data_IF_507263254844
#
_entry.id   IF_507263254844
#
_cell.length_a   1.000
_cell.length_b   1.000
_cell.length_c   1.000
_cell.angle_alpha   90.00
_cell.angle_beta   90.00
_cell.angle_gamma   90.00
#
_symmetry.space_group_name_H-M   'P 1'
#
loop_
_entity.id
_entity.type
_entity.pdbx_description
1 polymer ?
#
# COMPACT_ATOMS: atom_id res chain seq x y z
N UNK A 1 19.60 -56.77 0.65
CA UNK A 1 20.15 -55.33 0.66
C UNK A 1 18.70 -54.58 0.51
N UNK A 2 18.46 -54.18 1.52
CA UNK A 2 16.78 -53.27 1.92
C UNK A 2 17.28 -52.26 1.47
N UNK A 3 16.80 -51.14 0.16
CA UNK A 3 16.72 -49.41 0.32
C UNK A 3 15.99 -49.09 1.74
N UNK A 4 16.65 -48.19 2.48
CA UNK A 4 15.57 -47.84 3.89
C UNK A 4 14.91 -46.49 2.98
N UNK A 5 13.67 -46.72 2.81
CA UNK A 5 12.71 -45.62 2.46
C UNK A 5 13.31 -44.14 3.21
N UNK A 6 13.72 -42.96 2.93
CA UNK A 6 13.82 -41.33 3.45
C UNK A 6 12.40 -41.21 4.02
N UNK A 7 12.30 -40.73 5.33
CA UNK A 7 11.08 -40.75 5.27
C UNK A 7 10.56 -39.08 4.94
N UNK A 8 9.62 -38.93 4.59
CA UNK A 8 9.98 -37.55 3.64
C UNK A 8 9.65 -36.61 4.56
N UNK A 9 10.76 -35.56 5.23
CA UNK A 9 10.66 -34.55 5.72
C UNK A 9 9.58 -33.67 5.80
N UNK A 10 8.47 -33.79 6.52
CA UNK A 10 7.57 -32.47 7.22
C UNK A 10 8.08 -31.21 6.76
N UNK A 11 7.35 -30.15 5.54
CA UNK A 11 8.11 -29.33 5.61
C UNK A 11 7.28 -28.28 6.68
N UNK A 12 7.67 -27.67 6.93
CA UNK A 12 7.47 -26.83 7.86
C UNK A 12 7.15 -25.77 7.41
N UNK A 13 5.62 -24.95 7.55
CA UNK A 13 5.21 -23.89 6.67
C UNK A 13 4.38 -23.11 7.87
N UNK A 14 5.21 -21.99 8.43
CA UNK A 14 4.76 -21.31 9.02
C UNK A 14 3.67 -20.49 9.13
N UNK A 15 3.56 -20.60 7.46
CA UNK A 15 1.89 -19.44 7.49
C UNK A 15 1.32 -20.51 6.31
N UNK A 16 -0.01 -20.04 6.45
CA UNK A 16 -0.79 -20.38 5.90
C UNK A 16 -1.77 -19.42 4.98
N UNK A 17 -1.38 -19.70 3.47
CA UNK A 17 -2.69 -18.51 2.51
C UNK A 17 -3.54 -18.54 3.17
N UNK A 18 -4.77 -17.38 3.12
CA UNK A 18 -6.13 -17.49 3.54
C UNK A 18 -6.80 -17.97 2.02
N UNK A 19 -7.62 -19.15 2.50
CA UNK A 19 -8.72 -20.04 1.78
C UNK A 19 -9.12 -19.31 0.38
N UNK A 20 -9.74 -18.20 0.26
CA UNK A 20 -10.80 -16.96 0.29
C UNK A 20 -9.38 -16.19 -0.76
N UNK A 21 -8.47 -15.87 -0.51
CA UNK A 21 -7.48 -15.40 -1.77
C UNK A 21 -7.56 -15.15 -3.02
N UNK A 22 -7.82 -14.18 -3.69
CA UNK A 22 -7.61 -12.97 -3.28
C UNK A 22 -8.85 -12.27 -2.71
N UNK A 23 -8.44 -11.18 -1.46
CA UNK A 23 -9.71 -10.53 -0.83
C UNK A 23 -10.23 -9.40 -1.49
N UNK A 24 -9.19 -8.27 -2.68
CA UNK A 24 -9.42 -7.30 -3.51
C UNK A 24 -8.63 -7.72 -4.42
N UNK A 25 -9.64 -7.32 -6.18
CA UNK A 25 -8.82 -7.72 -6.80
C UNK A 25 -9.57 -6.22 -7.37
N UNK A 26 -8.98 -6.19 -9.08
CA UNK A 26 -9.08 -5.15 -9.88
C UNK A 26 -10.45 -4.32 -10.17
N UNK A 27 -11.85 -5.43 -10.33
CA UNK A 27 -12.83 -5.39 -10.07
C UNK A 27 -13.82 -5.05 -9.15
N UNK A 28 -12.76 -4.72 -8.02
CA UNK A 28 -13.21 -4.42 -7.18
C UNK A 28 -13.09 -2.64 -6.53
N UNK A 29 -12.43 -2.30 -7.69
CA UNK A 29 -11.68 -0.68 -7.65
C UNK A 29 -13.28 -0.30 -8.88
N UNK A 30 -14.13 0.65 -7.55
CA UNK A 30 -14.99 1.71 -8.83
C UNK A 30 -15.00 2.34 -9.80
N UNK A 31 -13.49 2.82 -10.14
CA UNK A 31 -13.28 3.42 -11.40
C UNK A 31 -11.87 2.60 -12.28
N UNK A 32 -11.94 3.07 -13.69
CA UNK A 32 -10.55 2.25 -14.18
C UNK A 32 -9.39 1.74 -13.88
N UNK A 33 -8.70 0.82 -13.54
CA UNK A 33 -7.33 0.46 -12.99
C UNK A 33 -6.79 -0.71 -14.07
N UNK A 34 -5.74 -0.88 -13.85
CA UNK A 34 -4.59 -1.78 -14.47
C UNK A 34 -4.72 -3.37 -13.57
N UNK A 35 -4.20 -2.43 -12.29
CA UNK A 35 -4.16 -3.69 -10.99
C UNK A 35 -4.54 -3.09 -9.61
N UNK A 36 -3.71 -4.08 -9.00
CA UNK A 36 -3.98 -3.43 -7.12
C UNK A 36 -3.29 -4.82 -6.55
N UNK A 37 -1.90 -4.38 -6.20
CA UNK A 37 -1.19 -5.19 -5.35
C UNK A 37 -0.71 -4.73 -3.89
N UNK A 38 -0.35 -3.69 -3.75
CA UNK A 38 -0.02 -3.23 -2.06
C UNK A 38 -1.04 -2.54 -1.65
N UNK A 39 -1.00 -3.24 -0.28
CA UNK A 39 -1.96 -2.62 0.78
C UNK A 39 -1.39 -2.31 2.11
N UNK A 40 -0.92 -0.82 2.68
CA UNK A 40 -0.83 -0.75 4.42
C UNK A 40 -1.89 -1.10 4.69
N UNK A 41 -1.96 -1.54 6.08
CA UNK A 41 -3.51 -1.98 6.70
C UNK A 41 -3.01 -1.52 8.01
N UNK A 42 -4.09 -0.93 8.60
CA UNK A 42 -4.30 -0.29 9.83
C UNK A 42 -5.88 -0.56 11.22
N UNK A 43 -5.79 -0.37 12.11
CA UNK A 43 -6.95 -0.50 12.74
C UNK A 43 -7.66 1.20 12.54
N UNK A 44 -8.61 1.87 12.17
CA UNK A 44 -9.00 2.84 12.79
C UNK A 44 -10.68 3.28 12.73
N UNK A 45 -11.05 3.66 13.99
CA UNK A 45 -12.42 3.56 14.17
C UNK A 45 -12.94 2.87 14.63
N UNK A 46 -12.88 1.48 15.10
CA UNK A 46 -13.12 0.39 14.92
C UNK A 46 -13.13 -0.96 14.06
N UNK A 47 -12.73 -0.29 12.20
CA UNK A 47 -12.53 -0.96 11.27
C UNK A 47 -11.05 -1.50 11.00
N UNK A 48 -11.27 -2.34 9.96
CA UNK A 48 -9.89 -2.49 9.48
C UNK A 48 -9.59 -1.47 8.09
N UNK A 49 -8.91 -0.66 7.80
CA UNK A 49 -8.36 -0.02 6.83
C UNK A 49 -7.31 -0.86 5.75
N UNK A 50 -7.59 -0.60 4.76
CA UNK A 50 -6.30 -0.42 3.84
C UNK A 50 -6.06 0.60 3.26
N UNK A 51 -4.59 1.22 2.87
CA UNK A 51 -4.39 2.04 2.02
C UNK A 51 -3.52 1.78 0.92
N UNK A 52 -4.42 1.14 -0.18
CA UNK A 52 -4.23 0.19 -1.65
C UNK A 52 -3.20 1.30 -2.68
N UNK A 53 -2.34 0.70 -3.15
CA UNK A 53 -1.61 1.44 -4.00
C UNK A 53 -2.45 0.15 -5.45
N UNK A 54 -2.71 1.45 -5.89
CA UNK A 54 -3.97 0.91 -7.25
C UNK A 54 -3.06 1.87 -9.00
N UNK A 55 -3.08 1.17 -9.41
CA UNK A 55 -2.13 1.16 -11.07
C UNK A 55 -2.88 1.65 -11.59
N UNK A 56 -3.19 3.08 -12.52
CA UNK A 56 -3.96 3.45 -14.07
C UNK A 56 -3.70 2.92 -14.74
N UNK A 57 -4.32 2.52 -16.13
CA UNK A 57 -4.16 2.41 -17.02
C UNK A 57 -3.08 3.27 -18.21
N UNK A 58 -2.95 4.13 -17.62
CA UNK A 58 -1.44 4.89 -17.62
C UNK A 58 -0.15 4.78 -17.18
N UNK A 59 -0.52 3.92 -16.34
CA UNK A 59 0.73 3.04 -15.67
C UNK A 59 1.69 3.74 -14.57
N UNK A 60 0.66 4.98 -13.98
CA UNK A 60 0.81 5.54 -12.88
C UNK A 60 -0.27 5.11 -11.94
N UNK A 61 0.70 5.06 -10.85
CA UNK A 61 -0.08 4.79 -9.16
C UNK A 61 -0.21 5.57 -8.62
N UNK A 62 -1.86 5.54 -7.53
CA UNK A 62 -1.79 6.03 -6.57
C UNK A 62 -2.49 5.39 -5.18
N UNK A 63 -2.84 6.21 -4.41
CA UNK A 63 -3.38 5.43 -3.57
C UNK A 63 -4.56 5.86 -2.79
N UNK A 64 -5.58 4.47 -2.52
CA UNK A 64 -6.87 4.86 -2.50
C UNK A 64 -7.13 4.01 -0.80
N UNK A 65 -7.68 4.55 -0.34
CA UNK A 65 -8.61 3.81 0.90
C UNK A 65 -9.58 2.88 0.86
N UNK A 66 -9.49 2.21 1.66
CA UNK A 66 -10.53 1.01 1.52
C UNK A 66 -11.22 0.70 3.02
N UNK A 67 -12.26 0.24 3.15
CA UNK A 67 -12.69 -0.14 4.90
C UNK A 67 -13.56 -1.41 4.74
N UNK A 68 -13.18 -1.68 6.29
CA UNK A 68 -13.60 -3.52 6.34
C UNK A 68 -14.29 -3.31 7.91
N UNK A 69 -15.16 -4.00 8.05
CA UNK A 69 -15.38 -4.67 9.70
C UNK A 69 -14.86 -5.73 9.74
N UNK A 70 -14.79 -6.94 8.90
CA UNK A 70 -14.67 -8.49 8.87
C UNK A 70 -12.33 -8.62 8.52
N UNK A 71 -12.35 -7.43 8.06
CA UNK A 71 -10.66 -7.47 7.54
C UNK A 71 -10.46 -8.65 5.93
N UNK A 72 -12.06 -8.68 5.38
CA UNK A 72 -11.79 -9.62 4.38
C UNK A 72 -12.31 -9.09 3.15
N UNK A 73 -13.72 -8.44 3.35
CA UNK A 73 -14.50 -7.92 2.72
C UNK A 73 -14.55 -5.82 2.66
N UNK A 74 -13.94 -5.84 1.76
CA UNK A 74 -13.59 -4.10 1.57
C UNK A 74 -14.41 -3.50 0.76
N UNK A 75 -15.38 -2.59 1.28
CA UNK A 75 -15.51 -1.37 0.30
C UNK A 75 -14.63 0.02 -0.14
N UNK A 76 -13.97 -0.07 -1.19
CA UNK A 76 -13.24 0.87 -1.65
C UNK A 76 -13.44 2.11 -1.77
N UNK A 77 -13.03 2.82 -1.21
CA UNK A 77 -13.64 4.77 -1.88
C UNK A 77 -13.72 5.10 -3.42
N UNK A 78 -14.16 5.76 -3.60
CA UNK A 78 -14.81 5.85 -5.26
C UNK A 78 -13.47 6.90 -5.96
N UNK A 79 -12.71 7.66 -5.15
CA UNK A 79 -11.86 8.30 -5.49
C UNK A 79 -10.50 8.04 -5.46
N UNK A 80 -9.13 8.75 -5.91
CA UNK A 80 -7.72 8.05 -4.91
C UNK A 80 -7.90 9.22 -3.85
N UNK A 81 -7.08 8.70 -2.80
CA UNK A 81 -6.89 9.67 -1.71
C UNK A 81 -5.85 10.55 -1.66
N UNK A 82 -4.45 9.59 -2.39
CA UNK A 82 -3.52 10.55 -2.32
C UNK A 82 -2.71 10.05 -3.50
N UNK A 83 -2.66 11.43 -4.21
CA UNK A 83 -2.55 11.31 -6.20
C UNK A 83 -0.89 12.35 -5.73
N UNK A 84 0.00 12.04 -6.62
CA UNK A 84 0.77 13.77 -6.94
C UNK A 84 0.59 14.47 -6.70
N UNK A 85 1.38 15.34 -5.92
CA UNK A 85 1.25 16.58 -5.41
C UNK A 85 1.62 17.69 -6.43
N UNK A 86 0.68 18.74 -6.12
CA UNK A 86 1.34 20.19 -7.09
C UNK A 86 2.44 20.91 -6.68
N UNK A 87 2.43 20.92 -5.28
CA UNK A 87 3.25 21.47 -4.34
C UNK A 87 5.02 21.18 -4.79
N UNK A 88 4.91 22.40 -5.42
CA UNK A 88 6.93 21.91 -6.42
C UNK A 88 8.29 21.52 -5.45
N UNK A 89 7.50 21.02 -3.63
CA UNK A 89 8.55 20.38 -2.96
C UNK A 89 8.39 18.98 -3.49
N UNK A 90 7.28 18.66 -3.85
CA UNK A 90 6.80 17.17 -4.11
C UNK A 90 6.41 16.29 -5.27
N UNK A 91 6.21 17.56 -6.27
CA UNK A 91 5.85 17.33 -7.62
C UNK A 91 6.98 16.84 -8.54
N UNK A 92 7.96 17.02 -8.80
CA UNK A 92 9.01 16.44 -9.55
C UNK A 92 9.59 15.18 -8.97
N UNK A 93 9.25 14.36 -7.65
CA UNK A 93 9.58 13.34 -6.84
C UNK A 93 7.96 12.38 -7.45
N UNK A 94 6.86 13.24 -7.38
CA UNK A 94 5.91 12.20 -7.42
C UNK A 94 5.50 12.25 -8.65
N UNK A 95 5.49 12.57 -9.92
CA UNK A 95 4.92 13.21 -10.55
C UNK A 95 4.25 12.04 -11.80
N UNK A 96 5.35 10.76 -11.70
CA UNK A 96 5.00 9.34 -12.50
C UNK A 96 4.64 8.57 -11.30
N UNK A 97 4.17 9.16 -10.39
CA UNK A 97 2.77 7.76 -9.29
C UNK A 97 3.34 8.21 -7.86
N UNK A 98 2.83 7.45 -7.09
CA UNK A 98 2.65 7.28 -5.43
C UNK A 98 2.67 5.93 -5.48
N UNK A 99 3.64 4.86 -4.19
CA UNK A 99 3.28 3.46 -4.38
C UNK A 99 4.05 3.15 -2.92
N UNK A 100 3.31 2.09 -3.14
CA UNK A 100 4.21 1.57 -1.69
C UNK A 100 3.72 1.68 -0.38
N UNK A 101 2.48 2.06 0.06
CA UNK A 101 2.54 2.49 1.24
C UNK A 101 2.67 1.58 2.04
N UNK A 102 2.88 2.44 3.46
CA UNK A 102 3.02 1.40 5.14
C UNK A 102 2.66 2.45 6.11
N UNK A 103 2.02 1.74 6.47
CA UNK A 103 1.10 3.01 7.86
C UNK A 103 1.32 2.30 9.18
N UNK A 104 2.05 3.53 9.80
CA UNK A 104 2.05 3.01 11.11
C UNK A 104 1.26 4.57 12.23
N UNK A 105 1.07 3.73 13.18
CA UNK A 105 0.20 4.44 14.41
C UNK A 105 1.41 4.90 15.67
N UNK A 106 1.54 6.13 15.72
CA UNK A 106 2.13 6.60 16.47
C UNK A 106 1.70 7.78 17.21
N UNK A 107 1.32 7.73 18.59
CA UNK A 107 0.46 8.05 19.36
C UNK A 107 -1.03 8.46 18.66
N UNK A 108 -1.25 9.98 18.34
CA UNK A 108 -2.86 10.03 17.65
C UNK A 108 -2.79 10.04 16.40
N UNK A 109 -1.52 9.99 15.58
CA UNK A 109 -1.71 10.26 14.53
C UNK A 109 -0.65 8.89 13.58
N UNK A 110 -1.39 8.72 12.22
CA UNK A 110 -1.15 7.56 11.29
C UNK A 110 0.48 8.12 10.46
N UNK A 111 0.91 7.81 10.61
CA UNK A 111 2.78 8.06 9.67
C UNK A 111 2.42 6.90 8.38
N UNK A 112 2.85 7.25 7.70
CA UNK A 112 2.31 6.68 5.98
C UNK A 112 4.00 7.38 5.44
N UNK A 113 4.34 6.27 5.11
CA UNK A 113 5.46 6.08 4.14
C UNK A 113 5.02 5.69 2.70
N UNK A 114 5.46 6.08 2.02
CA UNK A 114 5.44 6.07 0.37
C UNK A 114 6.08 6.03 -0.30
N UNK A 115 6.53 5.40 -1.51
CA UNK A 115 7.25 5.45 -2.77
C UNK A 115 7.03 6.84 -3.68
N UNK A 116 7.71 7.84 -3.75
CA UNK A 116 7.36 8.60 -4.57
C UNK A 116 7.97 9.07 -5.58
N UNK A 117 7.56 8.83 -7.30
CA UNK A 117 8.26 8.35 -8.31
C UNK A 117 8.27 9.21 -9.18
N UNK A 118 9.37 9.78 -9.63
CA UNK A 118 9.40 10.96 -10.64
C UNK A 118 10.75 11.03 -11.74
N UNK A 119 11.15 11.85 -12.67
CA UNK A 119 12.15 11.60 -13.00
C UNK A 119 13.47 11.38 -12.82
N UNK A 120 14.02 11.66 -11.48
CA UNK A 120 15.09 11.34 -10.83
C UNK A 120 14.79 9.89 -10.38
N UNK A 121 13.87 9.26 -10.54
CA UNK A 121 13.93 7.96 -9.72
C UNK A 121 13.04 8.02 -8.68
N UNK A 122 12.70 7.05 -7.60
CA UNK A 122 11.73 6.27 -6.42
C UNK A 122 11.98 7.24 -5.04
N UNK A 123 11.75 7.72 -4.66
CA UNK A 123 12.34 8.43 -3.44
C UNK A 123 11.80 8.01 -2.43
N UNK A 124 12.06 8.12 -0.53
CA UNK A 124 10.95 7.87 0.19
C UNK A 124 10.05 8.85 0.90
N UNK A 125 9.00 8.93 0.64
CA UNK A 125 8.44 10.46 1.00
C UNK A 125 7.64 9.84 2.66
N UNK A 126 7.50 10.96 3.25
CA UNK A 126 6.43 10.23 4.85
C UNK A 126 5.68 12.19 4.68
N UNK A 127 4.44 11.16 5.15
CA UNK A 127 3.40 12.40 5.69
C UNK A 127 2.61 11.80 6.80
N UNK A 128 1.46 12.47 7.18
CA UNK A 128 0.63 11.96 8.08
C UNK A 128 -0.85 12.13 7.92
N UNK A 129 -1.34 11.82 8.74
CA UNK A 129 -3.26 12.17 9.26
C UNK A 129 -3.53 11.73 10.54
N UNK A 130 -4.70 12.38 11.02
CA UNK A 130 -5.45 12.03 12.02
C UNK A 130 -6.95 11.07 11.50
N UNK A 131 -7.31 11.58 10.66
CA UNK A 131 -8.64 11.04 10.52
C UNK A 131 -9.06 10.31 9.39
N UNK A 132 -7.79 10.04 8.08
CA UNK A 132 -7.98 9.31 7.15
C UNK A 132 -8.84 10.03 5.82
N UNK A 133 -9.32 11.54 6.26
CA UNK A 133 -10.00 12.28 5.42
C UNK A 133 -9.03 13.62 4.50
N UNK A 134 -7.97 13.92 5.49
CA UNK A 134 -6.54 14.58 5.02
C UNK A 134 -5.48 14.09 5.56
N UNK A 135 -4.76 14.94 4.21
CA UNK A 135 -3.17 14.16 3.92
C UNK A 135 -1.91 15.16 4.06
N UNK A 136 -1.55 15.12 5.23
CA UNK A 136 -0.18 15.92 5.18
C UNK A 136 1.53 15.69 4.64
N UNK A 137 1.74 16.34 3.62
CA UNK A 137 3.21 15.70 3.27
C UNK A 137 3.99 15.71 4.23
N UNK A 138 5.00 15.54 5.39
CA UNK A 138 6.00 16.12 5.98
C UNK A 138 7.41 16.53 4.97
N UNK A 139 7.59 15.37 4.32
CA UNK A 139 8.76 15.45 3.86
C UNK A 139 9.56 13.89 2.94
N UNK A 140 10.67 14.31 1.79
CA UNK A 140 10.80 13.48 1.41
C UNK A 140 12.28 13.09 1.95
N UNK A 141 12.21 11.77 2.95
CA UNK A 141 13.28 11.49 4.10
C UNK A 141 14.15 10.58 3.53
N UNK A 142 14.38 10.61 2.48
CA UNK A 142 16.11 9.54 1.80
C UNK A 142 16.50 10.48 0.75
N UNK A 143 17.76 10.32 -0.15
CA UNK A 143 17.77 10.57 -1.42
C UNK A 143 17.23 9.97 -2.57
N UNK A 144 17.22 10.63 -3.97
CA UNK A 144 16.73 9.43 -4.51
C UNK A 144 17.16 8.28 -4.91
N UNK A 145 16.64 7.43 -5.97
CA UNK A 145 17.22 5.84 -5.85
C UNK A 145 16.59 4.60 -4.05
N UNK A 146 15.62 4.97 -3.77
CA UNK A 146 15.47 4.50 -2.26
C UNK A 146 13.80 4.68 -2.64
N UNK A 147 13.96 3.40 -1.75
CA UNK A 147 12.06 2.56 -1.20
C UNK A 147 12.13 1.88 -0.19
N UNK A 148 10.66 0.81 -0.43
CA UNK A 148 10.80 -0.12 0.84
C UNK A 148 11.04 0.50 2.17
N UNK A 149 10.67 1.73 2.80
CA UNK A 149 11.01 2.44 3.72
C UNK A 149 9.75 1.52 4.70
N UNK A 150 10.21 0.20 5.81
CA UNK A 150 9.12 -0.21 6.91
C UNK A 150 10.15 0.57 8.45
#
# INVERSE_FOLDING_TARGET
>A
MGRAALAATKQFLPFRRYHGNPILTADDIPYECNTVFNAAACRFDGQYLLLLRVEGLDGRSHLTLARSEDGYRFQVDRHPWITPSSDPRFEPFECFGVEDPRITQIGDEYYITYTAFGPYGPRVAIGRTRDFESFERIALATEVDNKDAV
#
